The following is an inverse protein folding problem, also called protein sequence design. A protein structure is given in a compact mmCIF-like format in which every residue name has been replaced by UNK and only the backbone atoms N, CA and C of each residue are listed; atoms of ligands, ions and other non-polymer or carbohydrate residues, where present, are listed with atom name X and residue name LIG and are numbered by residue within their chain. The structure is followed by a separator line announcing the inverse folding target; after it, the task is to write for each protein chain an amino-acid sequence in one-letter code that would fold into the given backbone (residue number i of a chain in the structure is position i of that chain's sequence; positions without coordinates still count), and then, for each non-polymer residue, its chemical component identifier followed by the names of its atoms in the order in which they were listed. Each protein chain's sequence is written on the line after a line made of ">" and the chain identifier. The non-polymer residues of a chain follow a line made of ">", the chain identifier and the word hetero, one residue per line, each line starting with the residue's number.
data_IF_245244225897
#
_entry.id   IF_245244225897
#
_cell.length_a   1.000
_cell.length_b   1.000
_cell.length_c   1.000
_cell.angle_alpha   90.00
_cell.angle_beta   90.00
_cell.angle_gamma   90.00
#
_symmetry.space_group_name_H-M   'P 1'
#
loop_
_entity.id
_entity.type
_entity.pdbx_description
1 polymer ?
#
# COMPACT_ATOMS: atom_id res chain seq x y z
N UNK A 1 -4.04 -32.61 -44.42
CA UNK A 1 -3.34 -33.31 -43.50
C UNK A 1 -3.44 -32.47 -42.56
N UNK A 2 -4.26 -32.32 -41.13
CA UNK A 2 -4.52 -31.25 -40.37
C UNK A 2 -3.40 -31.53 -39.12
N UNK A 3 -2.36 -30.18 -39.01
CA UNK A 3 -2.40 -30.45 -37.58
C UNK A 3 -2.84 -29.10 -36.44
N UNK A 4 -3.90 -29.32 -35.87
CA UNK A 4 -4.75 -28.27 -35.06
C UNK A 4 -4.03 -28.71 -33.61
N UNK A 5 -3.02 -27.90 -33.54
CA UNK A 5 -2.53 -27.22 -32.31
C UNK A 5 -3.10 -26.64 -31.37
N UNK A 6 -4.28 -27.49 -30.42
CA UNK A 6 -4.67 -27.45 -29.43
C UNK A 6 -3.46 -26.40 -28.40
N UNK A 7 -3.88 -25.51 -28.22
CA UNK A 7 -3.46 -24.56 -27.51
C UNK A 7 -4.02 -25.04 -25.58
N UNK A 8 -2.58 -26.08 -24.99
CA UNK A 8 -3.73 -25.75 -23.98
C UNK A 8 -4.15 -24.88 -23.07
N UNK A 9 -5.19 -24.38 -22.59
CA UNK A 9 -5.28 -23.31 -21.19
C UNK A 9 -4.67 -23.89 -19.92
N UNK A 10 -3.47 -23.45 -19.92
CA UNK A 10 -2.81 -23.62 -18.16
C UNK A 10 -3.83 -22.87 -17.56
N UNK A 11 -4.15 -24.31 -16.38
CA UNK A 11 -5.16 -23.76 -15.60
C UNK A 11 -4.30 -23.01 -14.73
N UNK A 12 -4.43 -21.45 -14.52
CA UNK A 12 -4.09 -21.17 -13.40
C UNK A 12 -4.71 -21.70 -12.47
N UNK A 13 -3.94 -21.68 -11.08
CA UNK A 13 -4.24 -22.12 -9.59
C UNK A 13 -5.40 -20.89 -9.14
N UNK A 14 -5.99 -21.70 -8.45
CA UNK A 14 -7.15 -20.64 -7.56
C UNK A 14 -6.12 -19.61 -6.86
N UNK A 15 -6.06 -18.02 -6.64
CA UNK A 15 -5.87 -17.11 -5.89
C UNK A 15 -5.94 -17.43 -4.64
N UNK A 16 -4.80 -17.33 -3.96
CA UNK A 16 -4.88 -17.53 -2.28
C UNK A 16 -5.75 -16.79 -1.67
N UNK A 17 -7.00 -17.29 -0.49
CA UNK A 17 -7.89 -16.34 0.17
C UNK A 17 -7.65 -15.05 0.17
N UNK A 18 -6.33 -14.54 0.81
CA UNK A 18 -6.24 -13.28 0.93
C UNK A 18 -5.98 -12.26 -0.29
N UNK A 19 -5.14 -12.72 -1.30
CA UNK A 19 -5.48 -11.98 -2.72
C UNK A 19 -7.15 -11.72 -3.24
N UNK A 20 -7.73 -12.93 -3.05
CA UNK A 20 -9.27 -12.77 -3.29
C UNK A 20 -10.09 -11.76 -2.61
N UNK A 21 -9.77 -11.61 -1.12
CA UNK A 21 -9.88 -10.62 -0.31
C UNK A 21 -9.75 -8.91 -0.95
N UNK A 22 -8.62 -8.94 -0.97
CA UNK A 22 -7.92 -8.07 -1.37
C UNK A 22 -8.57 -7.47 -2.75
N UNK A 23 -8.54 -8.23 -3.72
CA UNK A 23 -8.59 -8.20 -5.32
C UNK A 23 -10.18 -7.55 -4.72
N UNK A 24 -11.52 -8.13 -3.84
CA UNK A 24 -12.88 -8.11 -3.58
C UNK A 24 -12.64 -6.35 -3.25
N UNK A 25 -11.69 -5.99 -2.11
CA UNK A 25 -12.06 -4.74 -1.65
C UNK A 25 -11.21 -3.64 -2.75
N UNK A 26 -10.69 -3.76 -3.67
CA UNK A 26 -10.55 -3.12 -4.70
C UNK A 26 -11.21 -3.14 -5.67
N UNK A 27 -12.37 -3.56 -6.02
CA UNK A 27 -13.15 -3.23 -6.87
C UNK A 27 -14.08 -2.46 -6.83
N UNK A 28 -14.21 -2.04 -5.44
CA UNK A 28 -14.74 -0.13 -5.40
C UNK A 28 -13.57 0.74 -5.71
N UNK A 29 -12.93 0.51 -6.47
CA UNK A 29 -11.99 1.73 -6.54
C UNK A 29 -12.79 3.03 -7.30
N UNK A 30 -12.59 4.22 -7.43
CA UNK A 30 -13.09 5.39 -8.04
C UNK A 30 -12.31 6.20 -8.72
N UNK A 31 -11.88 7.12 -9.70
CA UNK A 31 -11.65 8.19 -9.94
C UNK A 31 -10.24 7.75 -10.38
N UNK A 32 -9.67 6.37 -10.77
CA UNK A 32 -8.87 5.78 -11.34
C UNK A 32 -8.65 4.63 -11.38
N UNK A 33 -7.98 4.19 -11.82
CA UNK A 33 -7.12 2.89 -12.29
C UNK A 33 -5.88 1.81 -11.32
N UNK A 34 -5.95 1.12 -10.95
CA UNK A 34 -4.94 0.18 -10.46
C UNK A 34 -4.91 -0.85 -10.84
N UNK A 35 -3.92 -1.02 -11.92
CA UNK A 35 -2.87 -2.29 -12.26
C UNK A 35 -1.93 -3.38 -11.38
N UNK A 36 -2.50 -4.29 -10.80
CA UNK A 36 -1.72 -5.37 -9.79
C UNK A 36 -1.41 -6.37 -10.49
N UNK A 37 -0.66 -6.42 -10.16
CA UNK A 37 0.95 -7.97 -11.05
C UNK A 37 0.72 -8.36 -10.12
N UNK A 38 0.56 -9.60 -10.29
CA UNK A 38 0.93 -10.90 -9.13
C UNK A 38 2.14 -11.84 -8.87
N UNK A 39 2.17 -12.62 -8.30
CA UNK A 39 3.50 -13.92 -8.30
C UNK A 39 3.11 -14.42 -9.43
N UNK A 40 2.11 -15.20 -9.30
CA UNK A 40 1.93 -16.55 -10.49
C UNK A 40 1.77 -15.54 -12.08
N UNK A 41 2.36 -14.32 -12.26
CA UNK A 41 2.05 -13.73 -13.38
C UNK A 41 1.01 -13.26 -13.79
N UNK A 42 -0.08 -13.33 -13.52
CA UNK A 42 -1.16 -12.78 -13.71
C UNK A 42 -1.33 -11.54 -13.48
N UNK A 43 -2.26 -10.62 -13.94
CA UNK A 43 -2.70 -9.00 -13.93
C UNK A 43 -3.68 -8.83 -13.62
N UNK A 44 -4.36 -8.49 -13.05
CA UNK A 44 -5.44 -7.74 -12.85
C UNK A 44 -6.15 -5.86 -12.56
N UNK A 45 -6.80 -5.35 -13.57
CA UNK A 45 -6.54 -4.11 -13.33
C UNK A 45 -8.39 -3.99 -12.65
N UNK A 46 -8.04 -2.93 -11.84
CA UNK A 46 -9.24 -2.59 -11.21
C UNK A 46 -9.64 -1.06 -11.24
N UNK A 47 -10.86 -0.67 -11.16
CA UNK A 47 -11.23 0.51 -11.30
C UNK A 47 -11.33 1.33 -13.12
N UNK A 48 -11.47 2.72 -12.97
CA UNK A 48 -11.72 3.24 -14.22
C UNK A 48 -11.29 4.60 -13.55
N UNK A 49 -10.78 5.21 -14.21
CA UNK A 49 -10.15 6.89 -14.22
C UNK A 49 -8.78 7.58 -14.72
N UNK A 50 -8.79 9.05 -14.78
CA UNK A 50 -7.58 9.48 -15.29
C UNK A 50 -6.17 9.07 -14.40
N UNK A 51 -6.76 8.64 -13.18
CA UNK A 51 -5.52 8.70 -12.02
C UNK A 51 -5.05 7.31 -12.43
N UNK A 52 -4.09 7.05 -12.56
CA UNK A 52 -2.81 5.72 -13.12
C UNK A 52 -2.16 5.09 -12.20
N UNK A 53 -2.29 4.31 -11.57
CA UNK A 53 -1.53 3.45 -10.80
C UNK A 53 -0.72 2.30 -11.01
N UNK A 54 0.03 1.80 -10.35
CA UNK A 54 0.59 0.03 -10.17
C UNK A 54 1.10 -0.44 -9.15
N UNK A 55 0.74 -1.45 -8.62
CA UNK A 55 1.32 -2.14 -7.86
C UNK A 55 1.90 -3.96 -8.23
N UNK A 56 3.12 -4.29 -8.30
CA UNK A 56 3.62 -5.33 -8.26
C UNK A 56 4.05 -6.06 -7.10
N UNK A 57 3.33 -6.98 -6.87
CA UNK A 57 3.65 -7.93 -5.61
C UNK A 57 4.21 -9.29 -5.84
N UNK A 58 5.45 -9.60 -5.42
CA UNK A 58 6.63 -9.91 -5.61
C UNK A 58 5.79 -11.51 -4.79
N UNK A 59 5.21 -11.36 -3.84
CA UNK A 59 4.78 -12.57 -2.60
C UNK A 59 3.49 -12.51 -2.24
N UNK A 60 2.99 -13.58 -2.41
CA UNK A 60 1.60 -14.09 -1.79
C UNK A 60 1.10 -13.14 -0.52
N UNK A 61 2.40 -13.66 0.36
CA UNK A 61 2.54 -12.55 1.44
C UNK A 61 1.83 -11.77 2.11
N UNK A 62 2.26 -10.91 1.24
CA UNK A 62 1.89 -8.83 1.14
C UNK A 62 0.10 -9.17 1.19
N UNK A 63 -0.60 -9.91 0.54
CA UNK A 63 -1.98 -9.73 0.85
C UNK A 63 -2.30 -10.50 2.44
N UNK A 64 -1.56 -11.34 2.75
CA UNK A 64 -1.99 -11.75 4.13
C UNK A 64 -1.33 -10.85 5.15
N UNK A 65 0.18 -9.82 4.83
CA UNK A 65 -0.12 -8.85 5.88
C UNK A 65 -1.51 -7.58 5.45
N UNK A 66 -1.90 -7.54 4.54
CA UNK A 66 -2.52 -6.53 4.37
C UNK A 66 -3.74 -6.73 5.18
N UNK A 67 -4.39 -8.15 4.89
CA UNK A 67 -5.85 -8.79 5.86
C UNK A 67 -5.15 -8.45 7.12
N UNK A 68 -3.98 -8.99 7.69
CA UNK A 68 -3.98 -9.17 9.11
C UNK A 68 -3.44 -7.73 9.83
N UNK A 69 -2.64 -7.02 9.13
CA UNK A 69 -2.01 -6.00 9.91
C UNK A 69 -3.01 -4.60 8.91
N UNK A 70 -3.72 -4.51 7.82
CA UNK A 70 -4.37 -3.08 7.15
C UNK A 70 -3.33 -2.15 6.72
N UNK A 71 -3.20 -1.36 6.60
CA UNK A 71 -1.96 -0.01 6.17
C UNK A 71 -0.74 -0.54 6.93
N UNK A 72 -0.64 -0.63 7.93
CA UNK A 72 0.79 -1.08 8.58
C UNK A 72 1.49 -2.39 8.29
N UNK A 73 0.51 -3.21 8.04
CA UNK A 73 1.20 -4.21 6.85
C UNK A 73 1.03 -4.03 5.50
N UNK A 74 0.65 -3.08 4.90
CA UNK A 74 0.76 -2.50 3.83
C UNK A 74 2.25 -2.11 3.50
N UNK A 75 2.62 -1.03 4.65
CA UNK A 75 3.48 -0.19 4.69
C UNK A 75 4.90 -1.12 4.58
N UNK A 76 4.63 -2.28 5.89
CA UNK A 76 5.87 -3.27 6.30
C UNK A 76 5.83 -4.20 5.24
N UNK A 77 5.36 -4.49 4.44
CA UNK A 77 5.81 -5.29 2.87
C UNK A 77 6.47 -4.43 1.89
N UNK A 78 5.85 -3.05 1.65
CA UNK A 78 6.89 -2.16 1.04
C UNK A 78 8.08 -1.87 1.61
N UNK A 79 8.06 -2.07 3.11
CA UNK A 79 9.37 -1.49 3.67
C UNK A 79 10.56 -2.59 3.05
N UNK A 80 10.05 -4.05 2.57
CA UNK A 80 10.67 -5.46 2.76
C UNK A 80 10.86 -5.56 1.59
N UNK A 81 10.28 -4.39 0.32
CA UNK A 81 10.63 -4.89 -0.65
C UNK A 81 9.62 -6.16 -1.40
N UNK A 82 8.13 -6.77 -0.87
CA UNK A 82 7.63 -7.84 -1.39
C UNK A 82 6.89 -7.31 -2.44
N UNK A 83 6.14 -5.80 -2.23
CA UNK A 83 5.66 -5.07 -3.23
C UNK A 83 6.25 -3.64 -3.63
N UNK A 84 6.37 -4.01 -4.93
CA UNK A 84 6.97 -2.40 -5.61
C UNK A 84 5.90 -1.31 -6.43
N UNK A 85 5.81 -0.39 -7.00
CA UNK A 85 5.38 0.47 -7.97
C UNK A 85 6.14 1.51 -8.09
N UNK A 86 6.04 1.94 -9.99
CA UNK A 86 6.41 2.47 -10.38
C UNK A 86 6.54 4.07 -9.92
N UNK A 87 5.49 4.06 -9.56
CA UNK A 87 4.89 6.03 -8.72
C UNK A 87 3.97 6.07 -7.29
N UNK A 88 4.86 5.83 -6.28
CA UNK A 88 4.79 5.65 -4.91
C UNK A 88 3.56 6.43 -4.99
N UNK A 89 3.91 7.84 -4.82
CA UNK A 89 2.59 9.32 -4.55
C UNK A 89 1.60 8.65 -5.40
N UNK A 90 1.26 8.49 -6.91
CA UNK A 90 0.27 8.58 -7.43
C UNK A 90 -0.77 7.10 -7.05
N UNK A 91 0.10 5.97 -6.80
CA UNK A 91 -0.45 5.03 -5.95
C UNK A 91 -1.47 5.34 -4.32
N UNK A 92 -0.59 6.13 -3.82
CA UNK A 92 -0.98 6.76 -2.15
C UNK A 92 -2.08 7.57 -2.37
N UNK A 93 -1.91 8.11 -3.28
CA UNK A 93 -3.29 9.41 -4.07
C UNK A 93 -4.47 8.46 -4.35
N UNK A 94 -4.22 7.55 -4.72
CA UNK A 94 -5.93 6.72 -5.48
C UNK A 94 -5.85 5.98 -4.08
N UNK A 95 -5.31 5.33 -3.51
CA UNK A 95 -5.93 4.66 -2.32
C UNK A 95 -6.40 5.70 -1.12
N UNK A 96 -5.92 6.78 -1.07
CA UNK A 96 -6.58 7.84 -0.07
C UNK A 96 -7.53 8.37 -0.59
N UNK A 97 -7.63 8.86 -1.68
CA UNK A 97 -8.97 9.13 -2.29
C UNK A 97 -10.24 7.76 -2.69
N UNK A 98 -9.91 6.79 -2.23
CA UNK A 98 -10.42 5.60 -1.88
C UNK A 98 -11.06 5.18 -0.45
N UNK A 99 -10.39 5.45 0.16
CA UNK A 99 -10.27 5.30 1.37
C UNK A 99 -11.31 4.43 2.51
N UNK A 100 -12.30 5.38 2.01
CA UNK A 100 -14.06 5.07 2.73
C UNK A 100 -14.84 4.10 1.53
N UNK A 101 -14.24 3.61 0.39
CA UNK A 101 -14.96 2.59 -0.42
C UNK A 101 -14.23 1.52 0.02
N UNK A 102 -12.62 1.75 0.27
CA UNK A 102 -11.54 0.22 0.90
C UNK A 102 -12.08 0.01 2.55
N UNK A 103 -12.46 1.01 3.05
CA UNK A 103 -12.83 0.57 4.65
C UNK A 103 -14.30 0.05 4.56
N UNK A 104 -15.31 0.32 3.34
CA UNK A 104 -16.65 -0.22 3.80
C UNK A 104 -16.73 -1.60 3.11
N UNK A 105 -16.04 -1.99 2.23
CA UNK A 105 -15.70 -3.80 1.98
C UNK A 105 -15.06 -4.02 2.96
N UNK A 106 -14.33 -3.83 3.94
CA UNK A 106 -13.88 -4.53 4.98
C UNK A 106 -15.02 -4.96 6.64
N UNK A 107 -16.73 -4.39 6.04
CA UNK A 107 -17.69 -4.09 7.08
C UNK A 107 -18.45 -5.50 6.94
N UNK A 108 -18.61 -6.50 6.53
CA UNK A 108 -18.88 -7.63 6.52
C UNK A 108 -18.22 -8.84 7.54
N UNK A 109 -18.31 -9.32 8.84
CA UNK A 109 -17.58 -10.28 9.82
C UNK A 109 -16.32 -9.92 10.09
N UNK A 110 -15.93 -9.28 9.25
CA UNK A 110 -14.06 -9.43 9.43
C UNK A 110 -13.49 -8.06 10.29
N UNK A 111 -14.40 -6.95 10.58
CA UNK A 111 -14.15 -6.20 11.91
C UNK A 111 -14.40 -6.63 13.00
N UNK A 112 -14.87 -7.89 13.09
CA UNK A 112 -15.23 -8.25 14.39
C UNK A 112 -13.78 -9.17 14.75
N UNK A 113 -12.65 -9.80 13.59
CA UNK A 113 -11.69 -10.53 13.67
C UNK A 113 -10.44 -9.33 13.96
N UNK A 114 -10.52 -8.39 13.27
CA UNK A 114 -9.68 -7.70 12.97
C UNK A 114 -9.85 -6.75 14.62
N UNK A 115 -10.84 -6.29 14.58
CA UNK A 115 -11.51 -5.51 16.39
C UNK A 115 -10.95 -6.57 17.67
N UNK A 116 -10.60 -7.50 17.23
CA UNK A 116 -9.99 -8.40 18.38
C UNK A 116 -8.68 -8.74 18.46
N UNK A 117 -8.27 -8.88 17.31
CA UNK A 117 -6.94 -8.58 16.99
C UNK A 117 -5.88 -7.36 17.37
N UNK A 118 -6.71 -6.08 17.18
CA UNK A 118 -6.18 -4.68 17.50
C UNK A 118 -6.14 -4.12 19.18
N UNK A 119 -8.04 -5.37 19.71
CA UNK A 119 -8.01 -4.91 20.97
C UNK A 119 -7.30 -5.67 21.84
N UNK A 120 -6.60 -6.56 21.55
CA UNK A 120 -5.39 -7.49 22.02
C UNK A 120 -3.75 -6.88 21.79
N UNK A 121 -4.11 -6.25 20.19
CA UNK A 121 -2.73 -5.60 19.93
C UNK A 121 -2.86 -4.14 20.61
N UNK A 122 -3.57 -2.96 20.54
CA UNK A 122 -3.57 -1.75 21.37
C UNK A 122 -3.36 -2.34 22.80
N UNK A 123 -3.97 -3.00 23.52
CA UNK A 123 -3.39 -3.41 24.70
C UNK A 123 -1.50 -3.98 24.82
N UNK A 124 -1.12 -4.48 23.90
CA UNK A 124 0.13 -4.94 23.91
C UNK A 124 1.47 -3.55 23.47
N UNK A 125 1.58 -2.64 24.71
CA UNK A 125 2.49 -1.95 24.87
C UNK A 125 3.38 -2.49 25.92
N UNK A 126 3.97 -3.58 24.88
CA UNK A 126 5.12 -4.73 25.92
C UNK A 126 6.64 -4.11 25.86
N UNK A 127 6.92 -3.53 27.09
CA UNK A 127 7.76 -3.41 26.96
C UNK A 127 9.26 -3.31 26.29
N UNK A 128 9.06 -4.57 25.81
CA UNK A 128 9.96 -5.16 24.95
C UNK A 128 10.01 -4.60 23.30
N UNK A 129 8.92 -4.33 22.70
CA UNK A 129 8.51 -3.74 21.99
C UNK A 129 8.19 -2.40 21.77
N UNK A 130 8.04 -1.42 22.67
CA UNK A 130 7.65 0.06 23.03
C UNK A 130 9.90 0.03 23.01
N UNK A 131 10.82 -0.52 23.66
CA UNK A 131 11.77 -0.51 23.74
C UNK A 131 12.60 -0.54 22.45
N UNK A 132 12.06 -1.65 21.46
CA UNK A 132 12.56 -1.60 20.04
C UNK A 132 12.17 -0.67 19.04
N UNK A 133 10.94 -0.25 19.39
CA UNK A 133 10.29 1.01 18.70
C UNK A 133 11.15 2.01 19.48
N UNK A 134 11.21 2.58 20.59
CA UNK A 134 12.47 3.59 21.26
C UNK A 134 14.05 3.28 20.76
N UNK A 135 14.55 2.26 20.47
CA UNK A 135 15.84 2.28 20.49
C UNK A 135 16.16 2.05 18.65
N UNK A 136 14.95 2.29 17.58
CA UNK A 136 14.65 2.90 16.83
C UNK A 136 14.36 4.18 16.54
N UNK A 137 14.65 5.02 17.83
CA UNK A 137 15.17 6.14 17.44
C UNK A 137 16.01 6.42 16.62
N UNK A 138 15.99 6.94 15.33
CA UNK A 138 16.75 6.85 14.19
C UNK A 138 17.43 8.19 14.83
N UNK A 139 19.09 8.36 15.02
CA UNK A 139 19.85 9.51 15.23
C UNK A 139 19.94 9.75 14.49
N UNK A 140 18.72 10.59 13.54
CA UNK A 140 18.53 11.65 12.16
C UNK A 140 18.83 13.01 13.05
N UNK A 141 20.31 13.46 13.04
CA UNK A 141 20.29 14.73 13.49
C UNK A 141 19.98 15.75 12.31
N UNK A 142 20.18 16.90 12.67
CA UNK A 142 20.26 17.94 11.82
C UNK A 142 21.29 17.93 10.19
N UNK A 143 22.13 17.05 10.50
CA UNK A 143 23.15 16.80 9.36
C UNK A 143 21.77 16.20 8.42
N UNK A 144 21.17 14.87 8.88
CA UNK A 144 20.10 13.95 7.72
C UNK A 144 19.08 15.17 7.10
N UNK A 145 18.94 16.06 8.16
CA UNK A 145 17.69 17.27 7.67
C UNK A 145 17.72 18.58 6.74
N UNK A 146 18.88 18.49 6.97
CA UNK A 146 20.05 19.65 5.77
C UNK A 146 20.21 19.51 4.62
N UNK A 147 19.97 17.61 4.13
CA UNK A 147 20.79 17.09 3.25
C UNK A 147 19.21 17.58 2.35
N UNK A 148 17.99 17.51 2.56
CA UNK A 148 16.62 17.52 1.64
C UNK A 148 15.95 18.64 2.69
N UNK A 149 15.92 19.70 3.63
CA UNK A 149 15.23 21.11 4.12
C UNK A 149 15.47 22.12 3.11
N UNK A 150 15.18 23.16 3.21
CA UNK A 150 15.53 24.50 2.82
C UNK A 150 16.73 25.00 4.30
N UNK A 151 17.61 25.94 3.35
CA UNK A 151 18.88 26.88 4.93
C UNK A 151 17.70 27.18 6.20
N UNK A 152 16.39 27.47 6.07
CA UNK A 152 15.55 27.80 7.16
C UNK A 152 15.35 26.56 8.44
N UNK A 153 15.88 24.86 7.65
CA UNK A 153 15.74 24.07 8.55
C UNK A 153 13.78 23.70 9.09
N UNK A 154 13.04 24.41 7.94
CA UNK A 154 11.29 24.67 8.19
C UNK A 154 11.10 22.90 7.93
N UNK A 155 10.73 22.08 9.10
CA UNK A 155 9.91 21.00 8.81
C UNK A 155 8.51 21.43 8.86
N UNK A 156 7.80 21.95 7.74
CA UNK A 156 6.17 22.18 8.13
C UNK A 156 5.72 22.41 6.62
N UNK A 157 4.60 22.43 6.67
CA UNK A 157 3.93 23.20 5.26
C UNK A 157 4.56 24.50 4.33
N UNK A 158 4.81 24.68 3.69
CA UNK A 158 5.33 25.92 2.34
C UNK A 158 3.96 26.40 2.40
N UNK A 159 3.68 27.65 2.28
CA UNK A 159 2.36 28.33 1.39
C UNK A 159 2.66 29.23 0.18
N UNK A 160 2.78 28.22 -1.10
CA UNK A 160 2.76 28.68 -2.49
C UNK A 160 2.29 30.09 -2.52
N UNK A 161 2.62 31.24 -2.81
CA UNK A 161 1.23 32.58 -3.71
C UNK A 161 1.22 32.36 -5.27
N UNK A 162 2.01 31.71 -5.96
CA UNK A 162 2.07 31.77 -7.24
C UNK A 162 2.85 30.73 -7.41
N UNK A 163 2.33 29.85 -8.91
CA UNK A 163 2.66 28.15 -9.22
C UNK A 163 4.06 28.42 -9.21
N UNK A 164 4.92 29.14 -9.74
CA UNK A 164 5.96 29.28 -10.19
C UNK A 164 7.11 29.91 -8.85
N UNK A 165 6.32 29.75 -7.69
CA UNK A 165 7.08 30.49 -6.30
C UNK A 165 8.03 29.16 -5.86
N UNK A 166 9.16 29.41 -5.60
CA UNK A 166 10.22 28.58 -5.12
C UNK A 166 9.83 27.98 -3.15
N UNK A 167 10.32 27.05 -3.44
CA UNK A 167 10.37 26.16 -1.68
C UNK A 167 11.03 27.23 -1.03
N UNK A 168 12.22 28.04 -0.94
CA UNK A 168 12.58 28.64 -0.13
C UNK A 168 11.91 30.11 0.44
N UNK A 169 11.31 30.60 -0.82
CA UNK A 169 10.67 32.12 -0.19
C UNK A 169 9.03 31.51 -0.27
N UNK A 170 8.53 30.46 -0.86
CA UNK A 170 7.31 30.20 -0.41
C UNK A 170 6.94 29.72 1.38
#
# INVERSE_FOLDING_TARGET
>A
MNATQSLRAVSSPALPRAAQLVLAMLRGIQGGSLALHLPDGSQHIVGNGPLQATLTAQDWQVFERIVSHGSIGFGEAFMAGQWQTDHLPALLTLLAKNRAALTKAIHGNFFRLIAHRLWHSLRANTRKGSRKNIEAHYDLGNDFYALWLDETMSYSSARYAAPDMDFVTA
#
